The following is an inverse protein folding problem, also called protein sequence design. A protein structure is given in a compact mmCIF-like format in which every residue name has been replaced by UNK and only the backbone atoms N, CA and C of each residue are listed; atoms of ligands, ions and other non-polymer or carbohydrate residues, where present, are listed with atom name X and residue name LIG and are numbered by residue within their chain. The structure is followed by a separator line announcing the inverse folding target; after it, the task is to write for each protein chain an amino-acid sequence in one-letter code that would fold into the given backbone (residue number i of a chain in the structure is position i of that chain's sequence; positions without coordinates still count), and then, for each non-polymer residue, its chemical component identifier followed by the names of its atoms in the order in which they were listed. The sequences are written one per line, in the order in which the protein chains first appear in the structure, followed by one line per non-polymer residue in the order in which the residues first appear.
data_IF_133414798499
#
_entry.id   IF_133414798499
#
_cell.length_a   1.000
_cell.length_b   1.000
_cell.length_c   1.000
_cell.angle_alpha   90.00
_cell.angle_beta   90.00
_cell.angle_gamma   90.00
#
_symmetry.space_group_name_H-M   'P 1'
#
loop_
_entity.id
_entity.type
_entity.pdbx_description
1 polymer ?
#
# COMPACT_ATOMS: atom_id res chain seq x y z
N UNK A 1 14.60 -16.63 -2.46
CA UNK A 1 13.32 -16.96 -1.48
C UNK A 1 13.13 -15.60 -0.31
N UNK A 2 11.66 -15.22 -0.22
CA UNK A 2 11.65 -14.03 1.16
C UNK A 2 12.60 -14.74 2.28
N UNK A 3 12.82 -13.83 2.63
CA UNK A 3 13.41 -14.43 4.03
C UNK A 3 12.75 -14.67 4.83
N UNK A 4 12.84 -16.33 5.71
CA UNK A 4 11.59 -16.70 6.94
C UNK A 4 11.74 -15.80 8.41
N UNK A 5 12.64 -14.86 8.74
CA UNK A 5 12.60 -13.79 9.88
C UNK A 5 12.12 -12.52 9.21
N UNK A 6 11.19 -12.82 8.23
CA UNK A 6 10.64 -11.60 8.15
C UNK A 6 8.79 -11.61 7.93
N UNK A 7 8.38 -11.12 9.02
CA UNK A 7 6.76 -11.00 9.71
C UNK A 7 5.61 -11.00 8.54
N UNK A 8 5.09 -11.82 7.83
CA UNK A 8 3.89 -11.46 6.97
C UNK A 8 3.04 -10.64 7.40
N UNK A 9 2.24 -9.67 6.93
CA UNK A 9 1.41 -8.52 7.18
C UNK A 9 0.26 -9.27 6.12
N UNK A 10 -0.79 -9.30 6.79
CA UNK A 10 -2.08 -10.09 6.08
C UNK A 10 -3.43 -8.88 5.89
N UNK A 11 -4.20 -8.32 4.89
CA UNK A 11 -4.95 -7.53 4.85
C UNK A 11 -6.40 -8.44 5.95
N UNK A 12 -6.91 -7.27 6.40
CA UNK A 12 -8.15 -7.95 7.77
C UNK A 12 -9.28 -8.44 6.70
N UNK A 13 -9.28 -7.99 5.74
CA UNK A 13 -10.91 -8.39 5.30
C UNK A 13 -10.52 -9.58 4.75
N UNK A 14 -9.74 -9.96 3.99
CA UNK A 14 -9.58 -11.57 3.07
C UNK A 14 -8.21 -12.34 3.66
N UNK A 15 -7.50 -11.83 4.39
CA UNK A 15 -6.41 -12.55 4.82
C UNK A 15 -5.33 -12.75 3.88
N UNK A 16 -5.21 -11.90 2.93
CA UNK A 16 -4.40 -11.62 1.47
C UNK A 16 -2.98 -10.93 2.13
N UNK A 17 -2.11 -11.52 1.84
CA UNK A 17 -0.35 -11.00 1.95
C UNK A 17 -0.54 -9.78 1.36
N UNK A 18 -0.22 -8.70 2.43
CA UNK A 18 -0.09 -7.58 1.87
C UNK A 18 1.90 -7.10 1.13
N UNK A 19 2.41 -7.48 2.05
CA UNK A 19 3.70 -7.83 2.09
C UNK A 19 4.12 -8.27 3.49
N UNK A 20 5.36 -8.01 4.02
CA UNK A 20 6.21 -8.40 4.96
C UNK A 20 6.72 -6.67 5.96
N UNK A 21 6.90 -7.26 7.51
CA UNK A 21 7.71 -6.20 8.39
C UNK A 21 9.49 -6.79 8.30
N UNK A 22 10.23 -5.87 7.63
CA UNK A 22 11.41 -6.97 7.87
C UNK A 22 12.44 -6.04 9.26
N UNK A 23 12.84 -7.33 9.92
CA UNK A 23 13.58 -6.06 11.11
C UNK A 23 14.24 -5.28 10.79
N UNK A 24 14.78 -4.50 11.53
CA UNK A 24 15.83 -2.97 11.29
C UNK A 24 16.48 -2.68 12.35
N UNK A 25 17.27 -1.66 12.86
CA UNK A 25 17.94 -1.57 13.87
C UNK A 25 17.32 -0.83 14.86
N UNK A 26 17.70 -0.95 16.31
CA UNK A 26 16.46 -0.21 17.49
C UNK A 26 15.07 -0.65 17.81
N UNK A 27 15.01 -1.91 16.87
CA UNK A 27 13.51 -2.38 17.16
C UNK A 27 12.60 -2.20 16.08
N UNK A 28 12.78 -1.37 15.10
CA UNK A 28 12.52 -0.58 14.01
C UNK A 28 12.14 -2.03 12.75
N UNK A 29 11.09 -1.77 11.89
CA UNK A 29 10.88 -2.65 11.05
C UNK A 29 10.61 -1.94 9.97
N UNK A 30 11.22 -2.18 8.62
CA UNK A 30 10.65 -1.83 7.21
C UNK A 30 10.06 -2.11 6.55
N UNK A 31 8.72 -1.93 6.17
CA UNK A 31 7.37 -2.46 5.62
C UNK A 31 7.94 -2.79 4.18
N UNK A 32 7.65 -4.35 3.54
CA UNK A 32 8.30 -4.46 2.62
C UNK A 32 7.45 -5.30 1.36
N UNK A 33 7.02 -4.56 0.23
CA UNK A 33 5.84 -5.60 -0.62
C UNK A 33 6.37 -7.02 -0.73
N UNK A 34 5.79 -7.70 -1.24
CA UNK A 34 5.88 -9.10 -1.70
C UNK A 34 7.06 -9.57 -2.65
N UNK A 35 7.70 -8.59 -3.13
CA UNK A 35 8.78 -8.87 -4.09
C UNK A 35 9.88 -8.33 -3.45
N UNK A 36 10.30 -7.82 -2.25
CA UNK A 36 11.17 -7.33 -1.29
C UNK A 36 11.41 -5.70 -1.93
N UNK A 37 10.36 -4.97 -2.49
CA UNK A 37 10.88 -3.68 -2.56
C UNK A 37 10.23 -2.71 -1.08
N UNK A 38 11.07 -1.60 -0.43
CA UNK A 38 11.21 -1.32 0.73
C UNK A 38 9.48 0.28 0.21
N UNK A 39 8.83 -0.39 0.67
CA UNK A 39 7.49 1.16 0.69
C UNK A 39 7.93 2.27 1.59
N UNK A 40 8.71 2.47 2.80
CA UNK A 40 8.90 3.12 3.74
C UNK A 40 11.01 3.35 4.56
N UNK A 41 10.81 4.26 4.65
CA UNK A 41 11.66 4.13 5.87
C UNK A 41 11.53 3.69 7.50
N UNK A 42 12.52 2.78 7.69
CA UNK A 42 12.25 2.28 8.62
C UNK A 42 11.54 2.91 9.93
N UNK A 43 10.12 2.51 10.58
CA UNK A 43 9.63 2.56 11.95
C UNK A 43 9.01 1.80 12.23
N UNK A 44 7.98 2.49 13.66
CA UNK A 44 7.57 1.17 14.54
C UNK A 44 6.86 0.65 13.76
N UNK A 45 6.34 -0.47 14.16
CA UNK A 45 5.73 -2.02 13.52
C UNK A 45 4.08 -1.66 12.77
N UNK A 46 3.35 -0.36 13.83
CA UNK A 46 2.23 0.33 13.19
C UNK A 46 1.97 0.72 12.14
N UNK A 47 3.27 2.06 12.38
CA UNK A 47 3.57 2.80 11.12
C UNK A 47 4.12 1.73 9.60
N UNK A 48 4.48 0.57 10.00
CA UNK A 48 5.04 0.07 8.70
C UNK A 48 4.17 -0.99 8.53
N UNK A 49 3.14 -1.55 9.61
CA UNK A 49 1.65 -2.08 8.84
C UNK A 49 0.31 -1.24 8.38
N UNK A 50 1.03 0.33 8.79
CA UNK A 50 -0.46 1.07 8.40
C UNK A 50 0.21 1.45 6.79
N UNK A 51 1.40 1.51 6.16
CA UNK A 51 2.03 1.73 5.07
C UNK A 51 1.74 0.78 4.23
N UNK A 52 1.86 -0.69 4.67
CA UNK A 52 1.30 -1.73 3.98
C UNK A 52 0.23 -1.62 3.11
N UNK A 53 -0.89 -1.40 4.60
CA UNK A 53 -2.16 -1.58 4.01
C UNK A 53 -2.75 -0.34 3.58
N UNK A 54 -1.32 0.85 3.06
CA UNK A 54 -2.27 1.90 2.35
C UNK A 54 -1.91 1.89 1.22
N UNK A 55 -0.62 1.25 0.86
CA UNK A 55 -0.31 0.40 -0.84
C UNK A 55 -1.42 -0.64 -0.88
N UNK A 56 -1.58 -1.07 -0.34
CA UNK A 56 -2.43 -2.61 -0.41
C UNK A 56 -1.53 -3.66 -1.37
N UNK A 57 -2.12 -4.14 -2.88
CA UNK A 57 -1.22 -4.84 -3.51
C UNK A 57 -1.02 -3.88 -4.87
N UNK A 58 -1.69 -2.35 -5.08
CA UNK A 58 -2.07 -1.98 -6.24
C UNK A 58 -1.00 -1.63 -6.81
N UNK A 59 0.43 -1.74 -6.33
CA UNK A 59 2.07 -1.28 -6.75
C UNK A 59 2.49 -2.67 -8.23
N UNK A 60 1.54 -3.62 -8.05
CA UNK A 60 1.77 -4.70 -9.16
C UNK A 60 1.04 -4.20 -10.40
N UNK A 61 0.43 -3.21 -10.54
CA UNK A 61 -0.22 -2.51 -11.53
C UNK A 61 0.38 -1.30 -12.01
N UNK A 62 1.47 -1.17 -11.10
CA UNK A 62 2.22 0.02 -11.57
C UNK A 62 3.38 0.21 -12.90
N UNK A 63 4.06 0.48 -13.33
CA UNK A 63 5.06 0.05 -14.50
C UNK A 63 6.72 0.54 -13.35
N UNK A 64 7.21 -0.48 -13.54
CA UNK A 64 8.82 -1.04 -12.79
C UNK A 64 9.55 -0.57 -13.97
N UNK A 65 11.34 -0.27 -13.84
CA UNK A 65 11.97 -0.53 -14.72
C UNK A 65 12.87 -1.56 -13.92
N UNK A 66 13.00 -2.44 -15.18
CA UNK A 66 13.99 -3.64 -14.79
C UNK A 66 15.88 -3.38 -15.26
N UNK A 67 16.46 -3.47 -14.36
CA UNK A 67 18.31 -3.43 -14.80
C UNK A 67 18.57 -4.61 -15.16
N UNK A 68 19.00 -4.66 -16.60
CA UNK A 68 19.23 -5.79 -17.54
C UNK A 68 21.02 -5.65 -17.39
N UNK A 69 22.17 -6.65 -17.06
CA UNK A 69 23.55 -6.34 -17.14
C UNK A 69 24.06 -5.98 -18.34
N UNK A 70 23.43 -6.48 -19.07
CA UNK A 70 23.67 -6.41 -20.89
C UNK A 70 23.22 -5.14 -21.38
N UNK A 71 22.32 -3.91 -20.61
CA UNK A 71 22.04 -2.63 -21.12
C UNK A 71 22.29 -1.79 -19.76
N UNK A 72 22.59 0.04 -20.48
CA UNK A 72 22.98 0.77 -19.37
C UNK A 72 21.75 1.25 -19.29
N UNK A 73 20.49 1.40 -20.10
CA UNK A 73 19.19 2.00 -19.81
C UNK A 73 18.43 0.92 -19.28
N UNK A 74 17.58 0.68 -17.96
CA UNK A 74 16.74 0.18 -17.85
C UNK A 74 15.42 -0.16 -18.48
N UNK A 75 15.05 -0.68 -18.90
CA UNK A 75 13.70 -1.65 -19.45
C UNK A 75 12.56 -1.36 -18.69
N UNK A 76 11.27 -0.40 -19.56
CA UNK A 76 9.83 -0.58 -19.06
C UNK A 76 9.35 -1.71 -18.51
N UNK A 77 8.82 -2.12 -17.84
CA UNK A 77 8.34 -3.70 -17.47
C UNK A 77 7.26 -3.54 -16.28
N UNK A 78 6.27 -4.59 -16.42
CA UNK A 78 5.08 -4.63 -16.24
C UNK A 78 5.17 -5.98 -15.20
N UNK A 79 4.66 -6.00 -13.45
CA UNK A 79 4.54 -7.19 -13.12
C UNK A 79 3.08 -8.07 -13.40
N UNK A 80 3.88 -9.40 -14.00
CA UNK A 80 2.25 -9.99 -14.71
C UNK A 80 1.81 -11.03 -13.75
N UNK A 81 3.17 -11.82 -12.62
CA UNK A 81 3.16 -12.57 -11.65
C UNK A 81 4.19 -12.54 -10.49
N UNK A 82 3.64 -12.26 -9.40
CA UNK A 82 4.43 -12.53 -8.33
C UNK A 82 4.01 -13.08 -7.16
N UNK A 83 5.44 -13.84 -6.50
CA UNK A 83 5.35 -15.03 -5.60
C UNK A 83 6.40 -14.51 -4.51
N UNK A 84 6.28 -15.11 -3.38
CA UNK A 84 7.68 -15.40 -2.69
C UNK A 84 8.48 -16.20 -2.59
N UNK A 85 9.17 -16.65 -4.08
CA UNK A 85 10.35 -16.79 -4.33
C UNK A 85 10.79 -16.51 -5.99
N UNK A 86 9.71 -15.83 -6.78
CA UNK A 86 9.97 -15.59 -7.81
C UNK A 86 8.72 -14.33 -8.34
N UNK A 87 9.77 -13.35 -9.21
CA UNK A 87 8.39 -12.00 -9.87
C UNK A 87 8.49 -12.57 -11.04
N UNK A 88 7.54 -12.48 -11.73
CA UNK A 88 8.10 -12.43 -13.45
C UNK A 88 7.29 -10.85 -13.79
N UNK A 89 8.41 -10.43 -15.35
CA UNK A 89 8.27 -8.97 -15.53
C UNK A 89 8.06 -8.91 -16.69
N UNK A 90 7.16 -8.40 -17.33
CA UNK A 90 6.81 -8.53 -18.85
C UNK A 90 7.41 -7.18 -19.85
N UNK A 91 8.24 -7.27 -20.66
CA UNK A 91 8.40 -5.68 -21.38
C UNK A 91 7.47 -5.11 -22.23
N UNK A 92 7.27 -3.90 -21.36
CA UNK A 92 6.50 -3.17 -21.92
C UNK A 92 7.06 -1.68 -22.24
N UNK A 93 8.23 -1.77 -22.73
CA UNK A 93 9.02 -0.89 -23.74
C UNK A 93 9.31 -1.02 -25.01
N UNK A 94 8.15 0.15 -25.35
CA UNK A 94 8.10 0.25 -27.03
C UNK A 94 9.43 0.50 -27.69
N UNK A 95 10.15 1.52 -26.88
CA UNK A 95 11.50 2.05 -26.89
C UNK A 95 12.67 1.12 -26.84
N UNK A 96 12.43 -0.14 -26.42
CA UNK A 96 13.61 -1.51 -26.10
C UNK A 96 13.19 -2.18 -27.56
N UNK A 97 14.26 -2.21 -29.05
CA UNK A 97 13.97 -2.70 -29.67
C UNK A 97 14.90 -3.64 -29.89
N UNK A 98 15.86 -3.99 -28.63
CA UNK A 98 16.74 -5.61 -28.82
C UNK A 98 15.56 -6.51 -27.95
N UNK A 99 14.96 -6.04 -27.52
CA UNK A 99 13.86 -7.57 -26.68
C UNK A 99 12.58 -7.54 -27.10
N UNK A 100 11.82 -8.22 -27.11
CA UNK A 100 10.49 -8.31 -27.93
C UNK A 100 9.03 -7.69 -27.25
N UNK A 101 8.49 -6.76 -27.04
CA UNK A 101 7.65 -6.38 -26.61
C UNK A 101 6.55 -7.50 -26.02
N UNK A 102 6.24 -7.67 -24.66
CA UNK A 102 5.84 -8.68 -24.07
C UNK A 102 6.44 -9.79 -23.35
N UNK A 103 8.11 -10.01 -23.88
CA UNK A 103 9.14 -10.67 -23.31
C UNK A 103 8.79 -11.09 -21.79
N UNK A 104 8.88 -12.26 -20.95
CA UNK A 104 9.14 -12.28 -19.86
C UNK A 104 10.03 -12.61 -19.05
N UNK A 105 10.61 -11.81 -18.56
CA UNK A 105 11.50 -12.64 -17.39
C UNK A 105 10.72 -12.72 -16.19
N UNK A 106 12.11 -13.74 -15.68
CA UNK A 106 11.85 -14.31 -14.09
C UNK A 106 13.10 -14.08 -13.32
N UNK A 107 12.52 -13.02 -12.04
CA UNK A 107 13.24 -12.63 -11.01
C UNK A 107 12.94 -13.19 -10.13
N UNK A 108 14.58 -13.89 -9.01
CA UNK A 108 14.54 -13.98 -7.60
C UNK A 108 13.49 -12.92 -6.80
N UNK A 109 12.67 -13.50 -6.02
CA UNK A 109 12.57 -12.71 -4.67
C UNK A 109 13.37 -12.76 -3.53
N UNK A 110 14.05 -11.46 -2.93
CA UNK A 110 13.71 -10.13 -3.19
C UNK A 110 14.39 -9.72 -4.29
N UNK A 111 13.70 -8.78 -5.55
CA UNK A 111 14.24 -8.64 -6.59
C UNK A 111 15.32 -7.22 -6.60
N UNK A 112 16.01 -7.59 -5.35
CA UNK A 112 16.82 -6.79 -5.35
C UNK A 112 16.59 -4.90 -5.78
N UNK A 113 17.76 -4.44 -5.98
CA UNK A 113 17.64 -2.74 -6.93
C UNK A 113 17.78 -2.86 -8.42
N UNK A 114 17.24 -4.39 -8.85
CA UNK A 114 17.08 -4.77 -10.26
C UNK A 114 15.67 -4.11 -10.55
N UNK A 115 15.15 -4.45 -9.83
CA UNK A 115 13.57 -4.21 -10.02
C UNK A 115 13.13 -3.04 -9.25
N UNK A 116 12.94 -1.55 -9.69
CA UNK A 116 12.43 -0.80 -9.13
C UNK A 116 11.23 -0.11 -9.85
N UNK A 117 10.19 0.88 -8.65
CA UNK A 117 9.60 1.57 -9.45
C UNK A 117 9.84 2.78 -10.60
N UNK A 118 8.88 2.69 -11.49
CA UNK A 118 9.08 3.75 -12.62
C UNK A 118 8.75 4.89 -12.15
N UNK A 119 9.16 5.26 -11.55
CA UNK A 119 8.56 6.98 -10.64
C UNK A 119 7.48 7.09 -11.56
N UNK A 120 6.33 7.01 -10.78
CA UNK A 120 4.75 7.74 -11.24
C UNK A 120 5.44 9.12 -10.63
N UNK A 121 5.30 10.23 -11.85
CA UNK A 121 5.61 11.13 -11.51
C UNK A 121 4.53 11.62 -10.20
N UNK A 122 4.79 12.32 -8.91
CA UNK A 122 4.52 12.42 -7.96
C UNK A 122 2.57 12.58 -8.17
N UNK A 123 1.82 12.06 -7.89
CA UNK A 123 0.82 12.45 -7.67
C UNK A 123 1.12 13.04 -6.25
N UNK A 124 1.21 14.26 -6.26
CA UNK A 124 1.51 15.40 -5.04
C UNK A 124 0.14 14.68 -3.73
N UNK A 125 0.56 13.50 -3.29
CA UNK A 125 -0.07 14.21 -1.82
C UNK A 125 0.19 15.36 -1.10
N UNK A 126 -0.90 16.37 -1.76
CA UNK A 126 -0.98 17.88 -1.66
C UNK A 126 -1.33 17.67 0.10
N UNK A 127 -0.91 17.06 0.86
CA UNK A 127 -0.63 16.98 2.12
C UNK A 127 0.62 16.66 3.09
N UNK A 128 1.74 16.37 2.50
CA UNK A 128 3.36 16.19 3.10
C UNK A 128 3.72 17.59 3.51
N UNK A 129 3.39 17.97 4.41
CA UNK A 129 3.70 19.64 5.57
C UNK A 129 4.58 18.83 6.57
N UNK A 130 5.62 19.11 6.54
CA UNK A 130 6.28 18.69 7.82
C UNK A 130 6.05 17.36 8.98
N UNK A 131 5.77 16.17 8.63
CA UNK A 131 5.70 15.57 10.30
C UNK A 131 6.91 15.75 11.26
N UNK A 132 7.13 16.72 11.72
CA UNK A 132 7.48 16.89 12.94
C UNK A 132 6.88 17.91 13.72
N UNK A 133 5.17 17.18 14.01
CA UNK A 133 4.00 17.62 14.64
C UNK A 133 3.12 16.71 14.65
N UNK A 134 2.79 14.99 14.52
CA UNK A 134 1.91 14.81 14.86
C UNK A 134 2.46 13.61 16.32
N UNK A 135 2.91 14.05 17.52
CA UNK A 135 3.02 13.53 18.81
C UNK A 135 2.23 14.86 19.56
N UNK A 136 1.17 13.89 20.15
CA UNK A 136 -0.01 14.77 21.13
C UNK A 136 -1.04 14.78 20.28
N UNK A 137 -1.96 13.79 19.38
CA UNK A 137 -3.36 13.01 19.96
C UNK A 137 -3.91 11.79 19.85
N UNK A 138 -2.84 10.74 19.63
CA UNK A 138 -3.83 9.28 19.27
C UNK A 138 -3.45 8.20 20.82
N UNK A 139 -2.64 8.94 21.46
CA UNK A 139 -2.60 8.69 23.30
C UNK A 139 -3.92 9.30 24.06
N UNK A 140 -5.21 9.01 23.28
CA UNK A 140 -6.23 8.89 24.05
C UNK A 140 -7.78 8.27 23.81
N UNK A 141 -7.41 7.60 23.20
CA UNK A 141 -8.73 6.60 22.98
C UNK A 141 -8.27 4.96 23.01
N UNK A 142 -7.19 4.68 23.77
CA UNK A 142 -6.62 3.03 23.86
C UNK A 142 -5.51 2.92 25.45
N UNK A 143 -6.05 3.30 26.46
CA UNK A 143 -5.43 3.19 27.68
C UNK A 143 -6.52 3.14 28.66
N UNK A 144 -7.95 2.46 28.58
CA UNK A 144 -9.17 1.95 29.77
C UNK A 144 -8.67 0.76 29.03
N UNK A 145 -8.62 -0.27 29.55
CA UNK A 145 -8.17 -1.06 31.09
C UNK A 145 -9.41 -1.46 31.41
N UNK A 146 -9.39 -2.78 30.89
CA UNK A 146 -10.20 -3.69 31.80
C UNK A 146 -10.69 -5.22 30.51
N UNK A 147 -9.51 -5.89 31.04
CA UNK A 147 -10.13 -7.06 31.62
C UNK A 147 -11.15 -8.15 31.17
N UNK A 148 -10.45 -9.23 30.52
CA UNK A 148 -11.08 -10.07 30.32
C UNK A 148 -11.84 -11.23 31.94
N UNK A 149 -12.51 -10.91 32.49
CA UNK A 149 -13.14 -12.09 32.98
C UNK A 149 -14.80 -11.42 33.83
N UNK A 150 -15.31 -12.54 33.49
CA UNK A 150 -16.87 -12.77 33.77
C UNK A 150 -17.77 -11.76 34.95
N UNK A 151 -18.98 -11.38 34.47
CA UNK A 151 -20.57 -11.81 35.16
C UNK A 151 -21.27 -11.72 34.51
N UNK A 152 -22.00 -12.92 34.67
CA UNK A 152 -23.35 -12.87 34.73
C UNK A 152 -24.24 -11.18 34.18
N UNK A 153 -25.62 -11.33 33.51
CA UNK A 153 -26.66 -11.15 33.81
C UNK A 153 -27.25 -9.78 33.85
N UNK A 154 -28.55 -9.29 32.59
CA UNK A 154 -29.56 -8.64 32.55
C UNK A 154 -29.42 -7.18 31.96
N UNK A 155 -30.73 -6.97 31.11
CA UNK A 155 -31.02 -5.77 31.33
C UNK A 155 -30.96 -4.60 30.21
N UNK A 156 -31.44 -4.55 29.07
CA UNK A 156 -32.52 -3.73 28.53
C UNK A 156 -32.10 -2.56 27.87
N UNK A 157 -31.96 -2.73 26.75
CA UNK A 157 -32.23 -1.00 26.04
C UNK A 157 -31.90 -0.97 24.49
N UNK A 158 -32.22 -1.68 23.59
CA UNK A 158 -32.55 -1.62 22.22
C UNK A 158 -32.76 -0.21 22.11
N UNK A 159 -31.81 0.96 20.83
CA UNK A 159 -32.24 1.55 19.97
C UNK A 159 -31.37 1.23 18.73
N UNK A 160 -31.90 0.75 17.54
CA UNK A 160 -30.98 0.62 15.90
C UNK A 160 -31.83 2.53 15.59
N UNK A 161 -30.97 3.47 14.75
CA UNK A 161 -31.60 4.43 14.11
C UNK A 161 -30.75 4.26 12.70
N UNK A 162 -30.76 3.07 11.77
CA UNK A 162 -31.30 4.13 10.38
C UNK A 162 -32.40 4.40 9.99
N UNK A 163 -32.06 5.80 9.56
CA UNK A 163 -33.30 6.53 8.41
C UNK A 163 -32.67 7.74 7.87
N UNK A 164 -32.18 7.61 6.65
CA UNK A 164 -33.24 8.65 5.45
C UNK A 164 -33.73 9.66 5.50
N UNK A 165 -32.61 10.45 5.13
CA UNK A 165 -33.87 11.52 4.47
C UNK A 165 -33.36 11.60 3.26
N UNK A 166 -34.43 11.70 2.56
CA UNK A 166 -34.07 12.78 1.12
C UNK A 166 -35.59 13.76 1.19
N UNK A 167 -34.69 14.74 0.38
CA UNK A 167 -36.51 15.48 -0.01
C UNK A 167 -36.29 17.29 0.30
N UNK A 168 -36.22 17.91 -0.94
CA UNK A 168 -37.40 18.46 -1.55
C UNK A 168 -36.72 20.15 -1.61
N UNK A 169 -37.33 20.88 -2.89
CA UNK A 169 -37.08 22.20 -2.98
C UNK A 169 -36.35 23.40 -3.11
N UNK A 170 -35.84 23.97 -3.90
CA UNK A 170 -36.39 24.78 -5.62
C UNK A 170 -36.59 26.35 -5.13
N UNK A 171 -35.20 26.96 -5.66
CA UNK A 171 -35.61 28.66 -5.77
C UNK A 171 -34.34 29.25 -6.66
N UNK A 172 -34.26 29.74 -7.68
CA UNK A 172 -35.15 30.22 -8.72
C UNK A 172 -34.65 30.77 -10.10
N UNK A 173 -34.72 31.13 -10.69
CA UNK A 173 -34.37 31.47 -12.25
C UNK A 173 -33.74 32.85 -12.48
N UNK A 174 -32.14 33.28 -13.13
CA UNK A 174 -32.17 34.28 -13.54
C UNK A 174 -31.52 34.29 -15.00
N UNK A 175 -32.14 34.32 -16.24
CA UNK A 175 -32.33 34.51 -17.39
C UNK A 175 -31.20 35.43 -18.12
N UNK A 176 -30.28 34.48 -19.42
CA UNK A 176 -29.32 35.53 -20.10
C UNK A 176 -30.10 35.42 -21.10
N UNK A 177 -29.91 37.29 -21.38
CA UNK A 177 -30.27 37.04 -22.47
C UNK A 177 -29.29 37.26 -23.96
N UNK A 178 -29.69 36.84 -25.31
CA UNK A 178 -28.98 36.47 -26.44
C UNK A 178 -28.45 38.00 -27.16
N UNK A 179 -27.35 38.08 -27.56
CA UNK A 179 -27.35 38.66 -28.56
C UNK A 179 -26.15 38.82 -29.06
#
# INVERSE_FOLDING_TARGET
MIPAHWEPHHRDEDGEILGYLAPAEDGLCVPVTLIGHALAEPGDADDARAALDSAGLSYLADRWLLTLPERDEPVSVRIVEAGPARVRVANVDFGCTEVDYGHVWVLDVPADDRLRPARSRPGVIRGARRYRRWRRNWRSLHRSGDSWASCRGVGHGGVSAFQVLEGVRDHGAEAVPDM
#
